data_IF_525728421873
#
_entry.id   IF_525728421873
#
_cell.length_a   1.000
_cell.length_b   1.000
_cell.length_c   1.000
_cell.angle_alpha   90.00
_cell.angle_beta   90.00
_cell.angle_gamma   90.00
#
_symmetry.space_group_name_H-M   'P 1'
#
loop_
_entity.id
_entity.type
_entity.pdbx_description
1 polymer ?
#
# COMPACT_ATOMS: atom_id res chain seq x y z
N UNK A 1 15.03 11.79 -17.70
CA UNK A 1 14.94 11.93 -15.94
C UNK A 1 14.00 11.17 -15.22
N UNK A 2 12.76 11.74 -15.37
CA UNK A 2 11.30 11.64 -15.23
C UNK A 2 11.35 9.96 -15.31
N UNK A 3 11.74 8.64 -16.29
CA UNK A 3 11.73 7.32 -16.35
C UNK A 3 12.78 7.06 -14.98
N UNK A 4 13.86 7.61 -14.83
CA UNK A 4 14.86 6.67 -13.66
C UNK A 4 14.19 7.16 -12.17
N UNK A 5 13.81 8.57 -11.95
CA UNK A 5 12.51 9.06 -11.14
C UNK A 5 11.36 7.99 -10.78
N UNK A 6 11.16 7.41 -11.45
CA UNK A 6 9.74 6.91 -11.63
C UNK A 6 10.44 5.36 -11.73
N UNK A 7 11.46 5.03 -11.65
CA UNK A 7 11.86 3.63 -11.56
C UNK A 7 12.60 3.11 -9.82
N UNK A 8 12.96 4.58 -9.57
CA UNK A 8 13.36 4.88 -7.59
C UNK A 8 12.39 4.40 -7.12
N UNK A 9 11.10 5.47 -7.38
CA UNK A 9 10.02 5.43 -6.93
C UNK A 9 9.01 4.31 -6.74
N UNK A 10 9.10 3.71 -7.79
CA UNK A 10 7.56 2.27 -7.98
C UNK A 10 8.99 1.20 -7.56
N UNK A 11 10.48 1.21 -7.38
CA UNK A 11 11.09 0.61 -6.46
C UNK A 11 10.46 1.24 -4.89
N UNK A 12 11.27 1.95 -4.72
CA UNK A 12 11.18 2.02 -3.33
C UNK A 12 9.41 1.68 -2.47
N UNK A 13 8.86 1.82 -3.42
CA UNK A 13 6.94 1.47 -2.56
C UNK A 13 7.04 0.16 -2.78
N UNK A 14 7.44 -0.96 -3.97
CA UNK A 14 7.51 -1.85 -3.54
C UNK A 14 8.16 -2.56 -2.00
N UNK A 15 9.41 -2.01 -2.34
CA UNK A 15 10.15 -2.31 -1.12
C UNK A 15 9.85 -2.01 0.09
N UNK A 16 8.76 -0.63 0.44
CA UNK A 16 8.05 -0.75 1.58
C UNK A 16 6.53 -1.38 1.54
N UNK A 17 5.77 -1.77 0.95
CA UNK A 17 5.01 -2.23 0.52
C UNK A 17 5.58 -4.27 1.15
N UNK A 18 6.91 -4.89 0.66
CA UNK A 18 7.08 -6.35 0.81
C UNK A 18 7.27 -5.94 2.06
N UNK A 19 7.84 -4.87 3.07
CA UNK A 19 7.89 -5.24 4.39
C UNK A 19 6.56 -4.95 5.46
N UNK A 20 5.76 -4.32 4.50
CA UNK A 20 4.46 -4.38 5.46
C UNK A 20 3.95 -5.46 5.32
N UNK A 21 3.42 -6.46 3.97
CA UNK A 21 3.59 -7.45 4.16
C UNK A 21 3.84 -8.05 4.76
N UNK A 22 4.79 -8.03 5.19
CA UNK A 22 6.05 -9.33 6.08
C UNK A 22 5.62 -9.16 7.33
N UNK A 23 5.38 -7.79 7.91
CA UNK A 23 4.75 -7.15 9.08
C UNK A 23 2.71 -7.60 9.49
N UNK A 24 2.51 -7.43 8.22
CA UNK A 24 0.88 -8.46 8.21
C UNK A 24 0.67 -9.55 8.59
N UNK A 25 1.85 -10.47 7.98
CA UNK A 25 1.99 -12.27 7.52
C UNK A 25 2.07 -12.38 9.60
N UNK A 26 3.22 -11.73 9.92
CA UNK A 26 3.31 -12.02 11.32
C UNK A 26 2.55 -11.65 12.44
N UNK A 27 1.28 -10.34 12.00
CA UNK A 27 0.64 -10.26 12.82
C UNK A 27 -0.94 -11.02 12.63
N UNK A 28 -0.75 -11.71 11.57
CA UNK A 28 -1.92 -12.78 11.25
C UNK A 28 -1.63 -14.27 11.93
N UNK A 29 0.25 -14.46 12.06
CA UNK A 29 0.82 -15.39 12.70
C UNK A 29 0.21 -15.41 13.90
N UNK A 30 0.33 -14.16 15.11
CA UNK A 30 -0.26 -13.90 16.33
C UNK A 30 -1.01 -12.59 16.22
N UNK A 31 -1.68 -12.41 16.44
CA UNK A 31 -2.73 -11.27 16.31
C UNK A 31 -3.06 -10.50 17.71
N UNK A 32 -3.15 -11.32 18.95
CA UNK A 32 -2.95 -10.54 20.13
C UNK A 32 -2.33 -9.58 20.78
N UNK A 33 -0.80 -9.58 20.15
CA UNK A 33 -0.18 -8.65 20.83
C UNK A 33 -0.63 -6.90 19.82
N UNK A 34 -1.01 -7.36 18.70
CA UNK A 34 -1.61 -6.40 18.29
C UNK A 34 -2.74 -5.32 18.28
N UNK A 35 -3.58 -6.52 18.87
CA UNK A 35 -4.95 -6.63 19.07
C UNK A 35 -5.27 -5.77 20.59
N UNK A 36 -4.31 -6.50 21.40
CA UNK A 36 -4.11 -5.63 22.78
C UNK A 36 -3.65 -3.90 22.82
N UNK A 37 -2.52 -3.95 22.00
CA UNK A 37 -2.56 -2.39 21.61
C UNK A 37 -3.34 -1.93 21.28
N UNK A 38 -4.25 -1.82 20.60
CA UNK A 38 -5.21 -1.47 19.40
C UNK A 38 -6.84 -1.35 21.26
N UNK A 39 -6.80 -2.50 21.69
CA UNK A 39 -8.09 -2.44 22.45
C UNK A 39 -9.23 -3.01 21.56
N UNK A 40 -8.96 -3.98 20.67
CA UNK A 40 -10.25 -4.66 19.71
C UNK A 40 -10.19 -6.35 20.54
N UNK A 41 -11.08 -6.72 20.02
CA UNK A 41 -10.86 -8.32 20.20
C UNK A 41 -9.78 -8.75 18.69
N UNK A 42 -9.04 -10.01 19.08
CA UNK A 42 -8.31 -10.64 18.34
C UNK A 42 -8.75 -10.99 16.70
N UNK A 43 -9.89 -11.52 16.94
CA UNK A 43 -10.88 -11.70 15.69
C UNK A 43 -11.02 -10.77 15.02
N UNK A 44 -10.89 -9.63 15.19
CA UNK A 44 -11.38 -8.11 14.71
C UNK A 44 -10.19 -7.42 13.95
N UNK A 45 -8.57 -8.12 14.30
CA UNK A 45 -7.50 -7.83 14.14
C UNK A 45 -7.22 -8.68 12.95
N UNK A 46 -7.48 -10.12 13.16
CA UNK A 46 -6.86 -10.64 11.89
C UNK A 46 -8.08 -10.57 10.45
N UNK A 47 -9.41 -10.02 10.87
CA UNK A 47 -10.53 -9.25 9.73
C UNK A 47 -9.37 -8.00 9.07
N UNK A 48 -8.85 -7.24 10.10
CA UNK A 48 -7.99 -6.04 9.28
C UNK A 48 -6.93 -6.36 8.80
N UNK A 49 -6.15 -7.13 9.62
CA UNK A 49 -5.02 -7.58 9.01
C UNK A 49 -4.69 -8.11 7.58
N UNK A 50 -6.03 -9.36 7.49
CA UNK A 50 -6.14 -9.80 6.49
C UNK A 50 -6.56 -8.47 5.20
N UNK A 51 -7.50 -7.86 5.50
CA UNK A 51 -8.07 -6.91 4.49
C UNK A 51 -6.50 -5.85 3.83
N UNK A 52 -5.77 -5.49 4.57
CA UNK A 52 -4.60 -5.12 4.44
C UNK A 52 -3.71 -5.90 4.00
N UNK A 53 -3.48 -7.01 3.98
CA UNK A 53 -2.42 -7.90 3.64
C UNK A 53 -2.65 -8.00 1.99
N UNK A 54 -4.17 -8.48 1.61
CA UNK A 54 -5.10 -7.99 0.20
C UNK A 54 -4.53 -6.80 -0.68
N UNK A 55 -4.65 -5.71 0.17
CA UNK A 55 -4.46 -4.51 -0.35
C UNK A 55 -3.15 -4.43 -0.18
N UNK A 56 -2.17 -4.20 0.16
CA UNK A 56 -0.75 -4.64 0.15
C UNK A 56 -0.30 -5.48 -0.81
N UNK A 57 -0.66 -6.49 -1.04
CA UNK A 57 -0.66 -7.43 -2.03
C UNK A 57 -0.59 -6.56 -3.25
N UNK A 58 -2.04 -6.05 -3.30
CA UNK A 58 -2.23 -5.42 -4.44
C UNK A 58 -1.16 -4.21 -5.31
N UNK A 59 -0.62 -3.60 -3.79
CA UNK A 59 0.17 -2.63 -4.21
C UNK A 59 1.74 -3.25 -4.50
N UNK A 60 1.88 -3.60 -3.95
CA UNK A 60 3.73 -4.35 -3.97
C UNK A 60 3.36 -5.12 -5.58
N UNK A 61 2.56 -5.80 -5.83
CA UNK A 61 2.79 -6.53 -7.36
C UNK A 61 2.16 -5.16 -8.33
N UNK A 62 1.16 -4.03 -8.09
CA UNK A 62 1.24 -3.07 -9.13
C UNK A 62 2.61 -2.41 -9.23
N UNK A 63 3.03 -2.57 -8.20
CA UNK A 63 4.25 -1.54 -8.07
C UNK A 63 5.30 -2.07 -9.12
N UNK A 64 5.17 -3.33 -8.62
CA UNK A 64 6.50 -4.04 -8.99
C UNK A 64 6.34 -4.31 -10.79
N UNK A 65 5.08 -4.58 -11.09
CA UNK A 65 4.79 -4.79 -12.59
C UNK A 65 5.25 -3.67 -13.34
N UNK A 66 5.03 -2.41 -12.60
CA UNK A 66 5.08 -1.15 -13.20
C UNK A 66 6.67 -0.81 -13.07
N UNK A 67 7.72 -0.92 -12.62
CA UNK A 67 8.92 -1.12 -12.21
C UNK A 67 9.26 -2.17 -13.33
N UNK A 68 8.64 -3.22 -13.63
CA UNK A 68 8.89 -4.43 -14.94
C UNK A 68 8.90 -3.82 -16.33
N UNK A 69 7.58 -2.75 -16.52
CA UNK A 69 6.96 -2.04 -17.66
C UNK A 69 7.62 -0.80 -18.04
N UNK A 70 8.21 -0.17 -16.99
CA UNK A 70 9.87 0.90 -17.21
C UNK A 70 10.86 0.28 -17.39
N UNK A 71 10.99 -1.20 -17.24
CA UNK A 71 12.95 -1.79 -17.12
C UNK A 71 12.13 -2.24 -18.73
N UNK A 72 11.50 -2.80 -19.20
CA UNK A 72 11.22 -3.40 -20.68
C UNK A 72 10.73 -2.60 -21.15
N UNK A 73 10.73 -0.97 -21.00
CA UNK A 73 10.32 0.30 -21.93
C UNK A 73 9.16 -0.59 -22.58
N UNK A 74 7.92 -1.11 -21.82
CA UNK A 74 6.52 -0.93 -22.08
C UNK A 74 5.48 -0.09 -21.60
N UNK A 75 5.31 0.87 -22.43
CA UNK A 75 4.47 2.06 -22.05
C UNK A 75 2.79 1.55 -21.57
N UNK A 76 2.08 1.12 -22.12
CA UNK A 76 0.62 0.47 -21.67
C UNK A 76 1.06 -0.55 -20.45
N UNK A 77 1.99 -1.58 -20.27
CA UNK A 77 1.87 -2.24 -19.50
C UNK A 77 2.50 -1.30 -18.08
N UNK A 78 3.24 -0.38 -17.94
CA UNK A 78 3.84 0.52 -17.09
C UNK A 78 2.16 1.49 -16.46
N UNK A 79 1.43 1.93 -17.44
CA UNK A 79 0.27 2.42 -17.09
C UNK A 79 -0.61 1.39 -16.27
N UNK A 80 -1.19 0.67 -16.79
CA UNK A 80 -2.22 -0.23 -16.61
C UNK A 80 -1.42 -0.78 -14.66
N UNK A 81 -0.13 -1.08 -15.01
CA UNK A 81 0.31 -1.42 -13.35
C UNK A 81 0.42 -0.28 -12.43
N UNK A 82 1.08 0.62 -12.60
CA UNK A 82 0.93 2.36 -12.32
C UNK A 82 -0.55 2.98 -11.61
N UNK A 83 -1.42 2.52 -12.43
CA UNK A 83 -2.96 3.27 -12.04
C UNK A 83 -3.28 1.84 -11.05
N UNK A 84 -2.95 0.49 -11.00
CA UNK A 84 -3.43 -0.43 -10.16
C UNK A 84 -2.75 -0.33 -8.82
N UNK A 85 -1.71 0.13 -8.90
CA UNK A 85 -0.56 0.40 -8.06
C UNK A 85 -1.27 2.12 -7.07
N UNK A 86 -1.83 3.10 -7.48
CA UNK A 86 -1.98 4.07 -7.34
C UNK A 86 -3.88 3.78 -6.56
N UNK A 87 -4.30 3.27 -7.58
CA UNK A 87 -5.35 2.78 -6.59
C UNK A 87 -5.56 1.98 -5.56
N UNK A 88 -5.08 0.89 -5.47
CA UNK A 88 -4.27 0.16 -4.20
C UNK A 88 -4.03 1.23 -3.03
N UNK A 89 -3.19 2.02 -3.52
CA UNK A 89 -2.71 2.70 -2.44
C UNK A 89 -3.96 3.79 -1.60
N UNK A 90 -4.89 3.95 -3.04
CA UNK A 90 -5.99 5.02 -2.05
C UNK A 90 -6.60 4.29 -1.70
N UNK A 91 -7.13 2.79 -1.60
CA UNK A 91 -8.30 2.02 -1.13
C UNK A 91 -7.36 1.76 0.24
N UNK A 92 -6.11 1.37 0.03
CA UNK A 92 -5.26 0.81 1.60
C UNK A 92 -5.44 2.22 2.53
N UNK A 93 -5.41 3.47 2.30
CA UNK A 93 -5.25 4.82 2.54
C UNK A 93 -6.76 5.14 3.63
N UNK A 94 -7.51 4.82 2.41
CA UNK A 94 -8.89 5.40 2.99
C UNK A 94 -8.98 4.19 3.96
N UNK A 95 -9.03 2.78 4.08
CA UNK A 95 -9.15 2.07 4.75
C UNK A 95 -8.42 2.02 6.36
N UNK A 96 -7.30 2.87 5.79
CA UNK A 96 -6.77 2.50 6.97
C UNK A 96 -7.51 4.10 8.11
N UNK A 97 -7.50 5.24 7.12
CA UNK A 97 -8.46 6.50 7.87
C UNK A 97 -9.67 6.35 8.79
N UNK A 98 -10.05 5.38 7.62
CA UNK A 98 -11.61 4.82 8.46
C UNK A 98 -11.71 4.20 9.90
N UNK A 99 -10.61 3.19 9.57
CA UNK A 99 -10.57 1.97 10.86
C UNK A 99 -9.94 2.94 11.86
N UNK A 100 -8.34 3.40 11.43
CA UNK A 100 -8.25 4.68 12.53
C UNK A 100 -8.89 5.33 13.41
N UNK A 101 -10.17 6.55 12.31
CA UNK A 101 -10.99 6.75 12.78
C UNK A 101 -12.06 6.19 13.36
N UNK A 102 -12.52 5.44 13.27
CA UNK A 102 -13.66 4.54 13.61
C UNK A 102 -13.80 3.46 14.06
N UNK A 103 -12.60 2.47 14.15
CA UNK A 103 -12.22 1.30 14.83
C UNK A 103 -11.57 1.12 15.83
N UNK A 104 -10.61 1.83 15.40
CA UNK A 104 -9.44 1.46 16.75
C UNK A 104 -9.50 2.65 17.33
N UNK A 105 -9.13 3.89 17.04
CA UNK A 105 -9.36 5.30 17.52
C UNK A 105 -8.02 5.75 17.69
N UNK A 106 -7.00 5.40 16.72
CA UNK A 106 -5.43 5.97 16.65
C UNK A 106 -5.34 6.82 15.52
N UNK A 107 -4.75 7.90 16.34
CA UNK A 107 -4.12 8.54 14.95
C UNK A 107 -2.84 8.42 14.51
N UNK A 108 -2.30 7.67 15.09
CA UNK A 108 -1.16 6.93 14.01
C UNK A 108 -1.59 6.14 13.06
N UNK A 109 -2.75 5.20 13.06
CA UNK A 109 -3.26 4.29 12.47
C UNK A 109 -4.06 5.27 10.99
N UNK A 110 -4.79 6.93 11.72
CA UNK A 110 -5.20 7.93 10.66
C UNK A 110 -3.84 8.44 9.79
N UNK A 111 -3.14 9.03 10.58
CA UNK A 111 -2.01 9.55 9.91
C UNK A 111 -1.40 8.79 8.73
N UNK A 112 -0.76 7.10 9.29
CA UNK A 112 -0.38 6.14 8.07
C UNK A 112 -1.17 6.16 6.86
N UNK A 113 -2.50 6.19 7.31
CA UNK A 113 -3.56 6.31 6.07
C UNK A 113 -3.55 7.06 5.16
N UNK A 114 -3.61 8.51 5.66
CA UNK A 114 -3.00 10.06 5.01
C UNK A 114 -1.51 9.57 3.94
N UNK A 115 -0.74 9.38 4.36
CA UNK A 115 0.33 9.06 4.04
C UNK A 115 0.18 7.66 3.23
N UNK A 116 -0.45 6.86 2.70
CA UNK A 116 -0.89 5.53 1.86
C UNK A 116 -1.61 6.49 0.62
N UNK A 117 -2.66 7.14 0.81
CA UNK A 117 -3.41 8.46 0.16
C UNK A 117 -2.41 9.18 -0.66
N UNK A 118 -1.53 10.00 -0.19
CA UNK A 118 -0.60 10.62 -0.94
C UNK A 118 0.52 9.65 -1.81
N UNK A 119 1.06 8.49 -1.25
CA UNK A 119 1.55 7.88 -2.16
C UNK A 119 0.97 7.28 -3.34
N UNK A 120 -0.36 7.16 -3.27
CA UNK A 120 -1.30 6.73 -4.70
C UNK A 120 -1.41 7.57 -5.22
N UNK A 121 -1.28 9.18 -4.86
CA UNK A 121 -1.78 10.47 -5.28
C UNK A 121 -0.59 10.66 -6.30
N UNK A 122 0.73 10.32 -5.69
CA UNK A 122 2.28 10.36 -6.40
C UNK A 122 1.96 9.55 -7.02
N UNK A 123 1.99 8.34 -7.09
CA UNK A 123 1.86 6.99 -7.96
C UNK A 123 0.89 7.37 -9.05
N UNK A 124 -0.61 7.91 -9.16
CA UNK A 124 -1.29 8.46 -9.94
C UNK A 124 -0.54 9.53 -11.07
N UNK A 125 0.31 10.86 -10.33
CA UNK A 125 0.65 11.89 -10.81
C UNK A 125 2.16 11.48 -12.02
N UNK A 126 2.50 10.27 -11.53
CA UNK A 126 3.65 9.88 -12.03
C UNK A 126 3.31 8.97 -13.20
N UNK A 127 1.93 8.10 -12.95
CA UNK A 127 1.56 7.50 -14.17
C UNK A 127 1.38 8.41 -15.42
N UNK A 128 0.79 9.59 -15.31
CA UNK A 128 0.38 10.35 -16.46
C UNK A 128 1.41 11.12 -16.87
N UNK A 129 2.58 11.02 -16.25
CA UNK A 129 3.44 12.10 -16.70
C UNK A 129 4.57 11.23 -17.43
N UNK A 130 5.03 9.94 -16.56
CA UNK A 130 6.00 9.31 -17.54
C UNK A 130 5.54 8.62 -18.90
N UNK A 131 6.04 8.65 -20.11
CA UNK A 131 5.77 8.85 -21.47
C UNK A 131 4.84 9.49 -21.82
#
# INVERSE_FOLDING_TARGET
MLRLVAIGLFGLMFLAEAGDIYGLVLTLADPVPAADRFGIAAGTEVVRSSILLLLALIVAAGALLALAGLLARRPAFFHRSALACALGYLLYGLYQVADGAFQVGSGIVVVAGLIYVLLGGIAYAVHRSVY
#
